data_IF_297639702457
#
_entry.id   IF_297639702457
#
_cell.length_a   1.000
_cell.length_b   1.000
_cell.length_c   1.000
_cell.angle_alpha   90.00
_cell.angle_beta   90.00
_cell.angle_gamma   90.00
#
_symmetry.space_group_name_H-M   'P 1'
#
loop_
_entity.id
_entity.type
_entity.pdbx_description
1 polymer ?
#
# COMPACT_ATOMS: atom_id res chain seq x y z
N UNK A 1 16.55 8.98 -13.87
CA UNK A 1 15.40 8.27 -12.71
C UNK A 1 14.71 9.36 -11.79
N UNK A 2 13.25 8.62 -11.48
CA UNK A 2 12.84 9.89 -11.13
C UNK A 2 11.91 8.94 -9.42
N UNK A 3 12.28 9.05 -8.69
CA UNK A 3 11.13 8.68 -7.42
C UNK A 3 9.86 8.62 -7.70
N UNK A 4 8.78 7.55 -7.42
CA UNK A 4 7.58 7.58 -7.10
C UNK A 4 7.01 8.80 -6.00
N UNK A 5 6.27 9.63 -6.65
CA UNK A 5 5.42 9.69 -5.28
C UNK A 5 4.14 9.63 -4.32
N UNK A 6 4.07 9.75 -3.50
CA UNK A 6 3.02 9.27 -2.51
C UNK A 6 1.84 10.04 -2.33
N UNK A 7 0.72 9.37 -2.91
CA UNK A 7 -0.46 10.49 -2.31
C UNK A 7 -1.38 9.63 -1.63
N UNK A 8 -1.35 10.32 -0.21
CA UNK A 8 -1.84 9.53 0.47
C UNK A 8 -3.38 10.07 1.68
N UNK A 9 -4.39 10.98 0.29
CA UNK A 9 -5.34 12.09 0.31
C UNK A 9 -6.67 11.22 0.12
N UNK A 10 -6.74 9.85 -0.07
CA UNK A 10 -7.79 9.37 -0.29
C UNK A 10 -8.43 8.98 1.21
N UNK A 11 -9.75 9.28 1.10
CA UNK A 11 -10.62 9.70 2.48
C UNK A 11 -10.86 8.19 3.19
N UNK A 12 -10.60 7.16 2.30
CA UNK A 12 -10.89 5.73 3.00
C UNK A 12 -9.55 5.16 3.73
N UNK A 13 -8.46 5.83 2.86
CA UNK A 13 -7.33 5.46 3.58
C UNK A 13 -6.85 6.11 4.45
N UNK A 14 -6.85 7.67 4.57
CA UNK A 14 -7.00 8.41 5.96
C UNK A 14 -7.51 8.17 7.06
N UNK A 15 -9.31 7.60 7.00
CA UNK A 15 -9.68 6.86 7.74
C UNK A 15 -9.26 5.48 8.66
N UNK A 16 -8.59 4.66 7.78
CA UNK A 16 -8.17 3.39 7.89
C UNK A 16 -7.00 3.41 8.41
N UNK A 17 -6.18 4.14 8.16
CA UNK A 17 -5.08 4.50 8.97
C UNK A 17 -4.56 5.04 10.25
N UNK A 18 -6.09 5.90 10.77
CA UNK A 18 -6.12 6.47 12.01
C UNK A 18 -6.44 5.55 13.05
N UNK A 19 -7.32 4.64 12.24
CA UNK A 19 -8.00 3.38 13.33
C UNK A 19 -7.32 1.82 13.36
N UNK A 20 -5.88 1.89 12.49
CA UNK A 20 -5.26 1.28 13.05
C UNK A 20 -4.44 1.42 14.74
N UNK A 21 -4.36 -0.06 14.82
CA UNK A 21 -3.46 -0.46 16.14
C UNK A 21 -2.22 0.11 16.21
N UNK A 22 -1.26 0.24 17.30
CA UNK A 22 -0.13 0.93 17.33
C UNK A 22 1.19 0.12 16.83
N UNK A 23 0.57 -1.03 16.82
CA UNK A 23 2.01 -1.73 15.88
C UNK A 23 1.23 -1.96 14.37
N UNK A 24 -0.17 -1.57 13.63
CA UNK A 24 -0.03 -1.60 12.57
C UNK A 24 0.87 -0.27 12.20
N UNK A 25 0.22 0.67 12.74
CA UNK A 25 0.42 2.04 12.52
C UNK A 25 2.28 2.07 11.95
N UNK A 26 2.73 1.41 12.93
CA UNK A 26 4.53 1.38 12.48
C UNK A 26 4.74 0.48 11.38
N UNK A 27 3.78 -0.36 10.68
CA UNK A 27 4.42 -0.90 10.37
C UNK A 27 3.86 -0.55 8.91
N UNK A 28 2.81 0.43 8.65
CA UNK A 28 2.05 1.05 7.73
C UNK A 28 3.14 2.31 7.63
N UNK A 29 3.48 2.89 8.33
CA UNK A 29 4.73 4.22 8.69
C UNK A 29 6.18 3.30 7.80
N UNK A 30 6.59 2.24 8.60
CA UNK A 30 7.70 1.91 7.39
C UNK A 30 7.61 1.45 6.16
N UNK A 31 6.74 1.09 6.07
CA UNK A 31 5.97 0.62 4.37
C UNK A 31 6.36 2.46 3.07
N UNK A 32 5.55 3.13 3.95
CA UNK A 32 5.29 4.40 3.76
C UNK A 32 7.11 5.03 3.28
N UNK A 33 7.73 4.89 4.58
CA UNK A 33 8.92 5.44 4.14
C UNK A 33 10.08 4.73 3.48
N UNK A 34 9.63 3.43 3.04
CA UNK A 34 10.07 2.87 1.83
C UNK A 34 9.74 3.17 0.77
N UNK A 35 8.33 3.43 0.30
CA UNK A 35 8.00 3.79 -0.83
C UNK A 35 8.56 5.16 -1.49
N UNK A 36 8.78 5.91 -0.06
CA UNK A 36 9.31 7.29 -1.14
C UNK A 36 10.71 7.27 -1.36
N UNK A 37 10.96 6.07 -1.11
CA UNK A 37 12.52 6.27 -1.42
C UNK A 37 13.07 4.79 -2.98
N UNK A 38 11.91 4.89 -3.36
CA UNK A 38 11.81 4.31 -4.74
C UNK A 38 11.23 4.26 -5.74
N UNK A 39 12.58 3.90 -7.07
CA UNK A 39 11.58 4.36 -8.51
C UNK A 39 10.85 3.30 -8.65
N UNK A 40 9.78 3.49 -9.76
CA UNK A 40 8.73 2.59 -10.15
C UNK A 40 9.52 1.51 -10.45
N UNK A 41 10.55 1.40 -11.43
CA UNK A 41 11.23 -0.07 -11.15
C UNK A 41 12.05 -1.00 -10.00
N UNK A 42 12.15 -0.25 -8.79
CA UNK A 42 12.42 -0.77 -7.79
C UNK A 42 11.22 -1.39 -7.37
N UNK A 43 10.26 -0.70 -7.14
CA UNK A 43 8.46 -1.10 -6.29
C UNK A 43 8.36 -2.39 -6.89
N UNK A 44 8.49 -2.14 -8.72
CA UNK A 44 7.94 -3.56 -9.27
C UNK A 44 9.24 -4.85 -9.09
N UNK A 45 10.00 -4.70 -8.74
CA UNK A 45 11.37 -5.61 -8.55
C UNK A 45 11.13 -6.36 -6.72
N UNK A 46 10.59 -5.02 -6.23
CA UNK A 46 10.56 -5.22 -4.52
C UNK A 46 9.51 -6.72 -4.05
N UNK A 47 10.72 -8.22 -3.59
CA UNK A 47 9.35 -9.02 -3.67
C UNK A 47 9.45 -9.49 -2.30
N UNK A 48 9.48 -8.16 -1.27
CA UNK A 48 9.06 -8.00 0.07
C UNK A 48 7.77 -7.43 -0.16
N UNK A 49 7.61 -6.18 -0.72
CA UNK A 49 6.57 -5.53 -1.20
C UNK A 49 5.22 -6.55 -1.72
N UNK A 50 5.82 -7.85 -2.36
CA UNK A 50 4.40 -8.55 -3.44
C UNK A 50 3.41 -7.82 -3.78
N UNK A 51 4.43 -6.72 -4.73
CA UNK A 51 4.03 -5.67 -5.79
C UNK A 51 2.73 -6.85 -6.39
N UNK A 52 1.13 -6.44 -6.51
CA UNK A 52 -0.03 -7.81 -7.12
C UNK A 52 -0.60 -7.07 -7.88
N UNK A 53 -0.76 -6.73 -9.10
CA UNK A 53 -2.10 -6.29 -9.84
C UNK A 53 -3.28 -7.11 -9.67
N UNK A 54 -4.83 -6.45 -9.38
CA UNK A 54 -6.17 -6.84 -8.90
C UNK A 54 -6.91 -6.91 -10.40
N UNK A 55 -6.97 -7.84 -11.30
CA UNK A 55 -7.42 -7.52 -12.61
C UNK A 55 -9.12 -6.93 -12.31
N UNK A 56 -10.03 -7.76 -11.43
CA UNK A 56 -11.29 -7.82 -11.10
C UNK A 56 -11.51 -6.62 -11.00
N UNK A 57 -10.92 -5.62 -10.24
CA UNK A 57 -11.71 -4.33 -9.53
C UNK A 57 -10.09 -2.90 -10.03
N UNK A 58 -9.66 -3.19 -10.87
CA UNK A 58 -8.46 -2.45 -11.87
C UNK A 58 -7.74 -1.44 -10.88
N UNK A 59 -7.41 -2.45 -9.63
CA UNK A 59 -6.27 -1.77 -8.56
C UNK A 59 -5.16 -2.42 -8.54
N UNK A 60 -4.22 -1.79 -7.74
CA UNK A 60 -2.97 -2.99 -7.13
C UNK A 60 -2.91 -2.97 -6.01
N UNK A 61 -2.31 -4.00 -5.29
CA UNK A 61 -1.70 -4.52 -3.58
C UNK A 61 -0.55 -4.34 -3.41
N UNK A 62 0.44 -3.75 -2.46
CA UNK A 62 1.13 -4.18 -1.62
C UNK A 62 0.92 -4.65 -0.48
N UNK A 63 2.15 -5.17 -0.16
CA UNK A 63 2.28 -6.02 1.58
C UNK A 63 3.13 -4.71 2.11
N UNK A 64 2.54 -4.17 3.38
CA UNK A 64 2.95 -3.83 4.39
C UNK A 64 3.92 -4.46 5.37
N UNK A 65 3.01 -5.45 6.12
CA UNK A 65 3.47 -6.88 6.71
C UNK A 65 2.85 -7.85 6.19
N UNK A 66 2.69 -9.04 6.94
CA UNK A 66 2.34 -10.12 6.96
C UNK A 66 0.62 -9.89 6.83
N UNK A 67 0.40 -9.21 7.90
CA UNK A 67 -0.87 -9.26 8.36
C UNK A 67 -1.49 -7.60 7.54
N UNK A 68 -0.95 -6.93 6.75
CA UNK A 68 -1.59 -5.82 6.44
C UNK A 68 -1.16 -5.82 4.68
N UNK A 69 -2.13 -5.50 4.12
CA UNK A 69 -2.36 -5.07 2.49
C UNK A 69 -2.70 -3.78 2.55
N UNK A 70 -1.78 -3.02 1.49
CA UNK A 70 -2.51 -1.66 0.80
C UNK A 70 -2.93 -2.03 -0.06
N UNK A 71 -4.06 -1.49 -0.58
CA UNK A 71 -4.46 -1.29 -1.79
C UNK A 71 -3.87 0.01 -2.86
N UNK A 72 -3.71 0.06 -4.20
CA UNK A 72 -3.65 1.45 -4.50
C UNK A 72 -3.49 1.27 -6.38
N UNK A 73 -3.32 2.84 -6.46
CA UNK A 73 -3.51 2.99 -8.23
C UNK A 73 -2.27 3.52 -8.65
N UNK A 74 -1.69 3.45 -10.09
CA UNK A 74 -0.94 4.35 -10.36
C UNK A 74 -1.33 5.23 -11.06
N UNK A 75 -1.26 6.26 -10.77
CA UNK A 75 -1.31 7.75 -11.88
C UNK A 75 -0.10 9.04 -12.36
N UNK A 76 0.44 8.14 -13.56
CA UNK A 76 1.69 8.83 -13.97
C UNK A 76 2.59 8.50 -12.60
N UNK A 77 3.03 9.58 -12.27
CA UNK A 77 4.54 9.35 -11.46
C UNK A 77 3.91 8.69 -9.95
N UNK A 78 2.44 9.18 -9.71
CA UNK A 78 1.97 9.43 -8.13
C UNK A 78 1.65 7.53 -8.22
N UNK A 79 2.00 7.12 -6.64
CA UNK A 79 1.02 5.88 -6.12
C UNK A 79 0.57 6.77 -5.37
N UNK A 80 -1.29 6.68 -5.66
CA UNK A 80 -2.27 6.76 -4.56
C UNK A 80 -3.02 5.73 -4.08
N UNK A 81 -2.67 5.58 -2.85
CA UNK A 81 -2.77 4.51 -1.55
C UNK A 81 -4.64 4.97 -1.35
N UNK A 82 -5.24 4.01 -1.58
CA UNK A 82 -6.23 4.26 -1.55
C UNK A 82 -7.17 3.14 -0.68
N UNK A 83 -6.49 2.31 0.22
CA UNK A 83 -7.32 1.76 1.42
C UNK A 83 -6.29 0.93 2.21
N UNK A 84 -6.41 0.44 3.33
CA UNK A 84 -5.74 -0.41 4.44
C UNK A 84 -6.58 -1.65 4.59
N UNK A 85 -5.76 -2.97 4.08
CA UNK A 85 -6.85 -3.99 4.60
C UNK A 85 -5.68 -4.61 5.69
N UNK A 86 -5.80 -4.94 6.91
CA UNK A 86 -5.56 -6.05 7.52
C UNK A 86 -6.10 -7.44 7.35
N UNK A 87 -5.35 -8.16 7.21
CA UNK A 87 -5.91 -9.99 6.81
C UNK A 87 -6.39 -10.14 8.45
N UNK A 88 -7.69 -10.06 8.44
CA UNK A 88 -8.31 -10.72 8.98
C UNK A 88 -8.33 -11.60 8.44
N UNK A 89 -8.49 -13.25 8.79
CA UNK A 89 -8.72 -14.18 8.44
C UNK A 89 -9.71 -14.42 8.26
N UNK A 90 -11.05 -13.34 8.04
CA UNK A 90 -12.25 -13.46 7.79
C UNK A 90 -12.68 -13.35 6.78
N UNK A 91 -11.89 -13.14 5.50
CA UNK A 91 -12.96 -12.56 4.36
C UNK A 91 -12.67 -13.45 3.60
N UNK A 92 -13.31 -15.32 3.80
CA UNK A 92 -13.47 -15.95 3.26
C UNK A 92 -14.25 -17.45 4.06
N UNK A 93 -15.32 -16.61 4.55
CA UNK A 93 -16.73 -17.09 5.21
C UNK A 93 -17.78 -16.53 4.03
#
# INVERSE_FOLDING_TARGET
>A
MMFLELDLNHPTFQKQLVALEKTEVLEVIRTLKKLMQLEWKQLYADQGLKWEYISARDFYTLRASQKIRIAARREGNILCLLSIHPDQDSAYE
#
